data_IF_957833659646
#
_entry.id   IF_957833659646
#
_cell.length_a   1.000
_cell.length_b   1.000
_cell.length_c   1.000
_cell.angle_alpha   90.00
_cell.angle_beta   90.00
_cell.angle_gamma   90.00
#
_symmetry.space_group_name_H-M   'P 1'
#
loop_
_entity.id
_entity.type
_entity.pdbx_description
1 polymer ?
#
# COMPACT_ATOMS: atom_id res chain seq x y z
N UNK A 1 -15.88 -44.44 6.34
CA UNK A 1 -17.01 -44.85 5.34
C UNK A 1 -17.65 -43.65 5.12
N UNK A 2 -17.58 -43.33 3.72
CA UNK A 2 -17.51 -42.18 3.18
C UNK A 2 -18.76 -42.11 2.67
N UNK A 3 -20.19 -41.30 2.24
CA UNK A 3 -21.20 -41.00 2.04
C UNK A 3 -21.50 -39.62 1.01
N UNK A 4 -22.19 -40.12 -0.28
CA UNK A 4 -21.95 -39.10 -1.14
C UNK A 4 -23.19 -39.81 -2.36
N UNK A 5 -23.85 -38.73 -2.59
CA UNK A 5 -24.66 -37.67 -2.91
C UNK A 5 -25.78 -37.45 -3.01
N UNK A 6 -26.38 -36.01 -2.77
CA UNK A 6 -27.36 -35.43 -3.57
C UNK A 6 -27.83 -34.12 -4.06
N UNK A 7 -27.54 -33.63 -5.04
CA UNK A 7 -28.02 -32.96 -5.89
C UNK A 7 -29.11 -31.60 -5.33
N UNK A 8 -29.23 -30.56 -5.50
CA UNK A 8 -30.20 -29.22 -5.41
C UNK A 8 -29.34 -27.99 -4.85
N UNK A 9 -28.83 -27.22 -5.70
CA UNK A 9 -29.54 -26.41 -6.69
C UNK A 9 -28.28 -26.00 -7.43
N UNK A 10 -27.84 -26.18 -9.22
CA UNK A 10 -27.49 -25.37 -9.72
C UNK A 10 -28.18 -23.80 -9.94
N UNK A 11 -27.00 -22.83 -9.35
CA UNK A 11 -27.42 -21.28 -9.67
C UNK A 11 -25.92 -20.65 -8.97
N UNK A 12 -25.74 -19.87 -9.90
CA UNK A 12 -24.86 -18.71 -10.05
C UNK A 12 -23.56 -18.67 -9.04
N UNK A 13 -22.19 -18.72 -9.93
CA UNK A 13 -21.44 -17.80 -9.28
C UNK A 13 -20.50 -18.57 -7.93
N UNK A 14 -20.40 -19.80 -8.15
CA UNK A 14 -19.29 -20.05 -7.18
C UNK A 14 -17.77 -19.21 -6.94
N UNK A 15 -18.21 -17.99 -6.29
CA UNK A 15 -17.36 -16.87 -6.17
C UNK A 15 -15.76 -17.65 -5.14
N UNK A 16 -15.15 -17.45 -5.77
CA UNK A 16 -13.54 -18.33 -5.38
C UNK A 16 -13.49 -18.33 -3.94
N UNK A 17 -13.76 -19.32 -3.20
CA UNK A 17 -13.98 -19.63 -1.98
C UNK A 17 -13.23 -18.56 -1.18
N UNK A 18 -13.97 -17.53 -0.31
CA UNK A 18 -12.71 -16.40 -0.03
C UNK A 18 -12.55 -16.47 1.60
N UNK A 19 -11.05 -17.06 1.66
CA UNK A 19 -10.54 -17.69 2.95
C UNK A 19 -10.42 -16.38 3.81
N UNK A 20 -10.46 -14.78 3.07
CA UNK A 20 -10.00 -14.03 3.94
C UNK A 20 -11.51 -13.13 4.24
N UNK A 21 -11.75 -12.76 5.18
CA UNK A 21 -12.77 -11.52 5.79
C UNK A 21 -12.75 -10.25 5.07
N UNK A 22 -13.80 -9.70 5.10
CA UNK A 22 -14.23 -8.51 4.73
C UNK A 22 -12.93 -7.11 5.86
N UNK A 23 -12.90 -8.08 7.42
CA UNK A 23 -12.48 -7.21 8.25
C UNK A 23 -10.42 -7.55 8.17
N UNK A 24 -9.97 -8.73 7.55
CA UNK A 24 -8.53 -9.03 7.23
C UNK A 24 -8.21 -8.29 6.33
N UNK A 25 -9.30 -7.77 5.24
CA UNK A 25 -8.55 -7.27 4.20
C UNK A 25 -8.80 -5.45 4.56
N UNK A 26 -10.00 -4.86 5.19
CA UNK A 26 -9.56 -3.79 5.25
C UNK A 26 -8.81 -3.10 6.99
N UNK A 27 -8.17 -4.37 7.65
CA UNK A 27 -6.60 -3.98 8.37
C UNK A 27 -5.68 -4.34 7.50
N UNK A 28 -6.02 -4.90 6.24
CA UNK A 28 -4.48 -5.00 5.79
C UNK A 28 -4.18 -3.48 4.86
N UNK A 29 -5.40 -3.13 4.46
CA UNK A 29 -5.45 -1.58 3.98
C UNK A 29 -5.15 -0.25 4.71
N UNK A 30 -5.56 -0.71 5.88
CA UNK A 30 -5.00 0.47 7.27
C UNK A 30 -3.65 0.12 7.60
N UNK A 31 -3.08 -1.07 7.31
CA UNK A 31 -1.08 -1.64 7.31
C UNK A 31 -0.42 -0.53 6.21
N UNK A 32 -1.31 -0.75 4.64
CA UNK A 32 -0.53 -0.15 4.16
C UNK A 32 -0.79 1.70 4.34
N UNK A 33 -1.81 2.05 4.78
CA UNK A 33 -1.80 3.42 5.30
C UNK A 33 -0.74 3.83 5.82
N UNK A 34 -0.62 3.10 7.01
CA UNK A 34 -0.10 3.16 8.26
C UNK A 34 1.78 3.39 7.74
N UNK A 35 1.84 2.14 6.69
CA UNK A 35 2.93 2.41 5.85
C UNK A 35 3.43 3.75 5.25
N UNK A 36 2.50 4.02 4.75
CA UNK A 36 2.69 5.56 3.76
C UNK A 36 2.86 6.92 4.66
N UNK A 37 2.03 6.87 5.81
CA UNK A 37 2.48 7.46 6.59
C UNK A 37 3.78 7.96 7.48
N UNK A 38 4.31 6.44 7.64
CA UNK A 38 5.71 6.27 8.10
C UNK A 38 6.68 6.54 7.04
N UNK A 39 6.66 6.09 6.05
CA UNK A 39 7.32 6.42 4.90
C UNK A 39 7.59 8.10 4.27
N UNK A 40 6.55 8.63 4.48
CA UNK A 40 6.65 10.12 4.22
C UNK A 40 7.12 10.58 5.49
N UNK A 41 7.13 10.67 6.77
CA UNK A 41 7.52 10.74 7.42
C UNK A 41 9.07 10.38 7.49
N UNK A 42 9.68 9.63 6.94
CA UNK A 42 10.77 9.21 6.97
C UNK A 42 11.40 9.98 5.29
N UNK A 43 10.68 10.25 4.64
CA UNK A 43 11.52 10.99 3.41
C UNK A 43 11.63 12.41 3.59
N UNK A 44 10.69 13.12 4.54
CA UNK A 44 10.76 14.08 5.04
C UNK A 44 11.66 14.57 5.81
N UNK A 45 12.40 13.56 6.65
CA UNK A 45 13.56 13.43 7.82
C UNK A 45 14.81 13.64 7.02
N UNK A 46 14.63 12.69 6.13
CA UNK A 46 15.70 12.32 5.10
C UNK A 46 16.21 13.65 4.01
N UNK A 47 15.11 14.36 3.46
CA UNK A 47 15.54 15.23 2.61
C UNK A 47 15.58 16.58 3.56
N UNK A 48 15.42 16.61 4.80
CA UNK A 48 15.80 17.91 5.78
C UNK A 48 17.15 17.23 6.07
N UNK A 49 17.98 16.47 6.44
CA UNK A 49 18.98 15.72 6.76
C UNK A 49 19.79 16.35 6.12
N UNK A 50 19.55 16.04 4.59
CA UNK A 50 20.45 16.42 3.63
C UNK A 50 20.50 18.16 3.23
N UNK A 51 18.75 18.48 3.57
CA UNK A 51 19.48 19.53 3.58
C UNK A 51 20.36 20.76 4.27
N UNK A 52 20.73 19.95 5.68
CA UNK A 52 21.06 20.71 6.43
C UNK A 52 22.88 20.46 6.49
N UNK A 53 22.66 19.57 5.44
CA UNK A 53 24.51 18.95 5.09
C UNK A 53 24.79 20.23 4.22
N UNK A 54 23.92 20.35 3.10
CA UNK A 54 24.42 21.01 1.68
C UNK A 54 25.08 22.42 2.32
N UNK A 55 24.83 23.24 3.01
CA UNK A 55 25.77 23.91 3.42
C UNK A 55 27.26 24.01 4.10
N UNK A 56 27.43 22.76 4.92
CA UNK A 56 28.54 22.55 4.93
C UNK A 56 28.86 21.33 4.30
N UNK A 57 28.67 21.73 2.82
CA UNK A 57 29.45 20.40 2.02
C UNK A 57 29.31 21.03 0.60
N UNK A 58 29.54 22.61 0.79
CA UNK A 58 29.81 23.04 -0.44
C UNK A 58 31.14 22.98 -1.18
N UNK A 59 31.07 22.65 -2.68
CA UNK A 59 32.15 22.52 -3.48
C UNK A 59 31.67 21.69 -4.71
N UNK A 60 32.26 21.64 -6.26
CA UNK A 60 32.01 21.31 -6.98
C UNK A 60 31.76 19.35 -6.92
N UNK A 61 32.32 18.68 -6.21
CA UNK A 61 32.33 17.46 -5.40
C UNK A 61 31.22 16.87 -4.94
N UNK A 62 30.41 17.93 -4.34
CA UNK A 62 29.09 17.98 -3.29
C UNK A 62 27.74 17.60 -4.74
N UNK A 63 28.28 19.04 -5.53
CA UNK A 63 26.80 19.39 -6.95
C UNK A 63 26.40 18.20 -7.43
N UNK A 64 26.96 17.33 -7.77
CA UNK A 64 26.82 16.33 -8.62
C UNK A 64 26.13 14.83 -7.79
N UNK A 65 26.05 14.95 -6.63
CA UNK A 65 25.66 14.10 -5.51
C UNK A 65 24.32 14.38 -5.36
N UNK A 66 24.29 15.68 -5.10
CA UNK A 66 22.74 16.67 -4.58
C UNK A 66 21.59 16.65 -5.77
N UNK A 67 22.32 16.58 -7.09
CA UNK A 67 21.79 16.65 -8.51
C UNK A 67 21.01 15.05 -8.48
N UNK A 68 22.02 14.21 -8.37
CA UNK A 68 21.27 13.08 -8.36
C UNK A 68 19.81 12.70 -7.25
N UNK A 69 20.56 13.30 -5.78
CA UNK A 69 19.76 12.96 -4.78
C UNK A 69 18.23 13.82 -4.93
N UNK A 70 18.23 14.75 -5.78
CA UNK A 70 17.16 15.25 -5.99
C UNK A 70 16.50 14.88 -7.21
N UNK A 71 17.03 14.33 -8.42
CA UNK A 71 16.17 13.33 -8.97
C UNK A 71 15.84 11.89 -8.05
N UNK A 72 16.37 11.27 -7.09
CA UNK A 72 15.91 10.24 -7.22
C UNK A 72 15.26 10.32 -5.45
N UNK A 73 14.69 11.17 -4.66
CA UNK A 73 13.86 11.67 -3.83
C UNK A 73 12.22 11.39 -4.95
N UNK A 74 11.82 11.49 -5.96
CA UNK A 74 10.61 11.71 -6.59
C UNK A 74 10.29 10.07 -6.00
N UNK A 75 11.64 8.95 -5.80
CA UNK A 75 11.13 7.65 -5.85
C UNK A 75 10.53 7.57 -4.56
N UNK A 76 10.77 7.90 -3.36
CA UNK A 76 10.23 8.29 -2.06
C UNK A 76 8.95 8.61 -2.63
N UNK A 77 8.76 9.59 -3.09
CA UNK A 77 7.24 10.01 -2.62
C UNK A 77 6.46 8.36 -3.96
N UNK A 78 6.85 7.81 -5.25
CA UNK A 78 5.92 7.23 -5.98
C UNK A 78 6.21 6.25 -4.98
N UNK A 79 6.85 5.88 -3.92
CA UNK A 79 6.57 4.47 -3.23
C UNK A 79 5.40 4.72 -2.48
N UNK A 80 5.33 6.01 -1.70
CA UNK A 80 4.53 6.71 -0.94
C UNK A 80 3.00 6.78 -1.33
N UNK A 81 2.81 7.09 -2.48
CA UNK A 81 1.45 7.22 -3.66
C UNK A 81 1.06 5.71 -3.86
N UNK A 82 2.02 4.60 -3.62
CA UNK A 82 1.77 3.42 -4.17
C UNK A 82 0.97 2.60 -3.18
N UNK A 83 1.90 2.91 -2.19
CA UNK A 83 1.26 1.91 -0.32
C UNK A 83 0.01 2.81 -0.43
N UNK A 84 -0.49 4.30 -0.93
CA UNK A 84 -1.83 4.69 -0.33
C UNK A 84 -2.98 4.41 -1.72
N UNK A 85 -2.63 3.80 -2.65
CA UNK A 85 -2.80 3.10 -3.74
C UNK A 85 -3.95 2.06 -3.30
N UNK A 86 -2.94 0.96 -3.19
CA UNK A 86 -3.00 -0.21 -2.87
C UNK A 86 -3.62 -0.56 -1.64
N UNK A 87 -3.77 0.59 -0.71
CA UNK A 87 -4.23 1.03 0.86
C UNK A 87 -5.88 1.25 0.40
N UNK A 88 -6.40 2.13 -0.45
CA UNK A 88 -7.24 2.27 -0.86
C UNK A 88 -8.17 1.32 -2.19
N UNK A 89 -7.71 0.42 -2.70
CA UNK A 89 -7.76 -0.11 -3.08
C UNK A 89 -7.97 -1.58 -1.90
N UNK A 90 -7.57 -2.11 -1.55
CA UNK A 90 -8.08 -3.07 -0.64
C UNK A 90 -9.09 -2.64 0.44
N UNK A 91 -9.70 -1.19 1.21
CA UNK A 91 -10.32 -0.57 1.83
C UNK A 91 -12.07 -0.92 0.89
N UNK A 92 -11.69 -0.38 -0.88
CA UNK A 92 -12.75 -0.50 -1.80
C UNK A 92 -13.59 -2.36 -1.53
N UNK A 93 -12.69 -3.12 -1.85
CA UNK A 93 -12.67 -4.38 -1.70
C UNK A 93 -13.60 -5.27 -0.44
N UNK A 94 -13.10 -4.38 0.59
CA UNK A 94 -13.41 -5.23 1.81
C UNK A 94 -14.97 -4.46 1.58
N UNK A 95 -15.54 -3.02 1.72
CA UNK A 95 -16.56 -2.48 1.20
C UNK A 95 -17.54 -3.20 0.39
N UNK A 96 -16.65 -3.94 -0.89
CA UNK A 96 -17.41 -4.46 -1.88
C UNK A 96 -18.26 -5.97 -1.25
N UNK A 97 -17.36 -6.31 -0.61
CA UNK A 97 -17.74 -7.92 0.45
C UNK A 97 -18.90 -7.73 1.69
N UNK A 98 -18.08 -6.63 2.31
CA UNK A 98 -19.56 -6.34 2.93
C UNK A 98 -20.99 -5.71 2.77
N UNK A 99 -21.18 -5.87 0.81
CA UNK A 99 -22.07 -5.09 0.19
C UNK A 99 -23.10 -6.60 -0.30
N UNK A 100 -22.01 -7.17 -0.77
CA UNK A 100 -22.08 -8.76 -1.06
C UNK A 100 -22.95 -9.10 -0.30
N UNK A 101 -22.46 -9.67 0.87
CA UNK A 101 -23.10 -10.27 2.37
C UNK A 101 -24.34 -10.08 3.29
N UNK A 102 -24.87 -8.53 2.61
CA UNK A 102 -25.57 -8.19 3.15
C UNK A 102 -27.13 -7.94 1.84
N UNK A 103 -26.70 -8.94 0.81
CA UNK A 103 -27.69 -8.87 -0.18
C UNK A 103 -28.43 -10.42 0.23
#
# INVERSE_FOLDING_TARGET
MGKIYKNGIKGKMGMAKILITPEEIDNAGSKFDQAAQESEQLAQQLNSLMESMRSQWEGMTSQGFYDRFESDKKNMTVYVEMLRAVGTELKAISTRFRQADQQ
#
